data_IF_188627437068
#
_entry.id   IF_188627437068
#
_cell.length_a   1.000
_cell.length_b   1.000
_cell.length_c   1.000
_cell.angle_alpha   90.00
_cell.angle_beta   90.00
_cell.angle_gamma   90.00
#
_symmetry.space_group_name_H-M   'P 1'
#
loop_
_entity.id
_entity.type
_entity.pdbx_description
1 polymer ?
#
# COMPACT_ATOMS: atom_id res chain seq x y z
N UNK A 1 20.47 6.63 11.25
CA UNK A 1 20.25 6.61 12.65
C UNK A 1 20.43 5.13 12.93
N UNK A 2 20.59 4.82 14.00
CA UNK A 2 20.78 3.50 13.88
C UNK A 2 19.92 2.03 14.64
N UNK A 3 19.92 0.96 14.20
CA UNK A 3 18.93 0.17 14.85
C UNK A 3 19.64 -0.93 16.00
N UNK A 4 18.76 -1.26 16.87
CA UNK A 4 19.19 -1.81 18.08
C UNK A 4 19.54 -3.12 17.75
N UNK A 5 19.02 -3.63 16.71
CA UNK A 5 18.69 -5.33 16.58
C UNK A 5 17.72 -5.67 15.43
N UNK A 6 17.92 -6.85 14.49
CA UNK A 6 17.05 -6.99 13.11
C UNK A 6 17.12 -8.72 13.97
N UNK A 7 16.01 -9.31 12.99
CA UNK A 7 15.59 -10.18 13.14
C UNK A 7 14.48 -10.57 11.83
N UNK A 8 14.86 -11.97 11.69
CA UNK A 8 13.86 -12.73 11.07
C UNK A 8 13.46 -13.82 11.54
N UNK A 9 12.14 -14.26 11.51
CA UNK A 9 11.16 -14.90 11.98
C UNK A 9 10.57 -15.91 11.16
N UNK A 10 10.72 -17.32 11.29
CA UNK A 10 9.90 -18.31 10.42
C UNK A 10 8.85 -18.51 10.88
N UNK A 11 7.52 -18.45 10.39
CA UNK A 11 6.00 -18.17 10.85
C UNK A 11 4.82 -18.94 9.74
N UNK A 12 5.02 -20.17 9.98
CA UNK A 12 4.30 -21.71 8.60
C UNK A 12 3.05 -22.02 9.58
N UNK A 13 2.47 -22.28 8.64
CA UNK A 13 1.13 -22.94 9.20
C UNK A 13 1.23 -24.55 9.94
N UNK A 14 2.49 -24.78 9.26
CA UNK A 14 2.46 -26.35 9.87
C UNK A 14 3.67 -26.72 10.18
N UNK A 15 4.83 -25.55 10.65
CA UNK A 15 5.96 -25.74 11.33
C UNK A 15 6.01 -24.62 12.36
N UNK A 16 6.57 -24.81 13.78
CA UNK A 16 6.57 -24.16 14.53
C UNK A 16 7.33 -22.55 14.07
N UNK A 17 6.78 -22.19 14.75
CA UNK A 17 7.82 -20.47 15.30
C UNK A 17 9.35 -20.31 15.19
N UNK A 18 10.03 -19.80 14.68
CA UNK A 18 11.40 -19.92 14.76
C UNK A 18 12.10 -18.98 14.49
N UNK A 19 13.29 -18.89 15.02
CA UNK A 19 13.94 -17.36 14.66
C UNK A 19 15.16 -18.33 13.48
N UNK A 20 15.60 -17.54 12.36
CA UNK A 20 15.94 -17.40 11.16
C UNK A 20 17.42 -16.83 10.74
N UNK A 21 17.11 -15.55 11.44
CA UNK A 21 18.22 -14.75 11.94
C UNK A 21 18.18 -13.58 12.93
N UNK A 22 19.06 -13.29 13.23
CA UNK A 22 19.28 -12.56 14.15
C UNK A 22 20.31 -11.81 14.35
N UNK A 23 20.99 -10.32 14.27
CA UNK A 23 21.48 -9.78 14.53
C UNK A 23 21.47 -8.30 15.72
N UNK A 24 22.35 -8.70 16.45
CA UNK A 24 21.97 -7.23 17.75
C UNK A 24 23.64 -6.36 17.17
N UNK A 25 23.24 -4.72 17.77
CA UNK A 25 24.34 -3.59 17.39
C UNK A 25 24.74 -3.07 19.05
N UNK A 26 25.71 -3.84 19.72
CA UNK A 26 26.06 -3.15 20.98
C UNK A 26 26.43 -2.24 21.29
N UNK A 27 26.89 -1.36 19.53
CA UNK A 27 27.26 -0.28 19.66
C UNK A 27 25.91 0.73 19.92
N UNK A 28 25.05 0.60 19.40
CA UNK A 28 23.55 1.02 19.39
C UNK A 28 23.25 0.68 20.47
N UNK A 29 22.63 -0.11 21.36
CA UNK A 29 22.49 -0.46 22.24
C UNK A 29 23.31 0.28 24.07
N UNK A 30 24.11 0.89 23.47
CA UNK A 30 25.25 1.40 24.57
C UNK A 30 24.51 2.91 24.63
N UNK A 31 24.27 3.32 22.92
CA UNK A 31 23.77 4.74 22.53
C UNK A 31 21.85 4.88 23.78
N UNK A 32 21.65 3.69 23.07
CA UNK A 32 20.06 3.28 24.45
C UNK A 32 19.86 3.54 25.81
N UNK A 33 21.13 2.99 26.17
CA UNK A 33 21.14 3.04 27.35
C UNK A 33 21.56 4.40 27.90
N UNK A 34 22.44 5.00 27.03
CA UNK A 34 22.59 6.74 27.35
C UNK A 34 21.42 7.27 26.77
N UNK A 35 20.64 7.53 25.77
CA UNK A 35 19.34 8.26 25.54
C UNK A 35 18.36 7.98 27.00
N UNK A 36 17.49 6.84 26.96
CA UNK A 36 16.45 6.15 27.33
C UNK A 36 16.50 6.37 28.84
N UNK A 37 17.69 6.26 29.44
CA UNK A 37 18.07 6.09 31.10
C UNK A 37 17.08 5.33 31.37
N UNK A 38 16.53 6.28 33.14
CA UNK A 38 15.80 4.65 33.55
C UNK A 38 14.27 4.53 32.76
N UNK A 39 14.48 4.76 31.44
CA UNK A 39 13.21 4.33 30.74
C UNK A 39 13.67 3.32 29.64
N UNK A 40 14.59 3.07 29.75
CA UNK A 40 15.71 1.93 29.02
C UNK A 40 15.17 0.66 29.25
N UNK A 41 14.91 -0.06 28.63
CA UNK A 41 14.94 -1.42 28.27
C UNK A 41 16.03 -2.38 28.06
N UNK A 42 16.34 -3.60 28.21
CA UNK A 42 17.42 -4.12 27.50
C UNK A 42 16.67 -5.32 26.35
N UNK A 43 17.33 -5.83 25.33
CA UNK A 43 16.71 -6.64 24.66
C UNK A 43 17.24 -7.93 25.52
N UNK A 44 15.96 -8.93 25.19
CA UNK A 44 15.80 -9.89 25.87
C UNK A 44 16.62 -10.95 25.07
N UNK A 45 16.22 -12.73 25.42
CA UNK A 45 16.44 -13.33 24.47
C UNK A 45 15.49 -13.50 23.12
N UNK A 46 16.18 -13.79 22.47
CA UNK A 46 15.48 -14.14 20.77
C UNK A 46 14.52 -14.91 20.96
N UNK A 47 14.10 -15.85 21.79
CA UNK A 47 12.80 -16.63 21.79
C UNK A 47 11.79 -15.60 22.70
N UNK A 48 12.09 -15.15 23.64
CA UNK A 48 11.42 -14.42 24.21
C UNK A 48 10.66 -13.02 23.36
N UNK A 49 11.64 -12.47 22.75
CA UNK A 49 11.20 -11.76 21.43
C UNK A 49 10.24 -12.27 20.79
N UNK A 50 10.64 -13.51 20.11
CA UNK A 50 9.82 -14.03 19.00
C UNK A 50 8.35 -14.44 19.96
N UNK A 51 8.16 -14.94 21.07
CA UNK A 51 7.15 -15.60 22.25
C UNK A 51 5.97 -13.98 21.91
N UNK A 52 7.17 -12.78 22.22
CA UNK A 52 6.33 -11.42 22.80
C UNK A 52 5.50 -10.98 21.52
N UNK A 53 6.24 -11.03 20.32
CA UNK A 53 5.94 -11.06 18.75
C UNK A 53 4.47 -11.63 18.48
N UNK A 54 4.70 -12.54 18.18
CA UNK A 54 3.60 -13.23 18.20
C UNK A 54 2.50 -13.37 18.82
N UNK A 55 2.55 -13.22 20.09
CA UNK A 55 1.40 -12.61 21.00
C UNK A 55 0.56 -11.17 20.60
N UNK A 56 1.38 -10.76 20.52
CA UNK A 56 1.16 -9.11 19.84
C UNK A 56 0.79 -8.66 18.71
N UNK A 57 1.00 -9.85 17.72
CA UNK A 57 0.56 -10.43 16.49
C UNK A 57 -0.64 -11.10 16.39
N UNK A 58 -1.02 -11.93 17.02
CA UNK A 58 -2.33 -12.43 17.58
C UNK A 58 -2.38 -13.79 16.63
N UNK A 59 -0.83 -14.09 16.50
CA UNK A 59 -0.20 -15.37 16.07
C UNK A 59 0.31 -16.61 16.64
N UNK A 60 -0.01 -16.66 17.98
CA UNK A 60 -0.30 -18.14 18.92
C UNK A 60 -1.55 -19.02 18.53
N UNK A 61 -1.77 -20.46 18.63
CA UNK A 61 -2.26 -21.21 18.65
C UNK A 61 -3.38 -20.87 19.72
N UNK A 62 -3.15 -20.55 21.33
CA UNK A 62 -4.03 -20.52 22.89
C UNK A 62 -4.74 -19.40 22.48
N UNK A 63 -4.78 -18.25 21.07
CA UNK A 63 -5.04 -17.03 21.11
C UNK A 63 -6.66 -16.68 20.21
N UNK A 64 -7.33 -18.14 20.55
CA UNK A 64 -8.65 -18.05 19.72
C UNK A 64 -9.73 -17.20 20.31
N UNK A 65 -9.28 -16.35 21.33
CA UNK A 65 -10.11 -15.87 22.41
C UNK A 65 -10.03 -14.71 22.40
N UNK A 66 -10.97 -13.78 21.88
CA UNK A 66 -11.26 -11.88 21.76
C UNK A 66 -10.35 -11.72 23.34
N UNK A 67 -9.36 -10.72 22.87
CA UNK A 67 -8.38 -9.94 23.55
C UNK A 67 -8.76 -8.19 23.68
N UNK A 68 -9.38 -8.04 24.23
CA UNK A 68 -9.64 -6.36 24.20
C UNK A 68 -8.42 -5.19 23.56
N UNK A 69 -7.32 -5.29 24.59
CA UNK A 69 -6.54 -4.79 24.24
C UNK A 69 -5.67 -4.98 22.49
N UNK A 70 -5.85 -6.18 21.88
CA UNK A 70 -5.68 -6.51 21.09
C UNK A 70 -6.52 -6.70 19.52
N UNK A 71 -7.92 -6.62 19.74
CA UNK A 71 -9.03 -7.49 19.06
C UNK A 71 -9.86 -6.32 19.44
N UNK A 72 -9.59 -5.13 20.33
CA UNK A 72 -11.19 -4.36 19.67
C UNK A 72 -10.95 -3.08 18.67
N UNK A 73 -11.81 -2.67 18.47
CA UNK A 73 -12.14 -1.53 17.29
C UNK A 73 -11.46 -0.30 17.44
N UNK A 74 -11.16 0.21 18.96
CA UNK A 74 -10.61 0.85 19.34
C UNK A 74 -9.09 1.21 18.80
N UNK A 75 -8.12 0.16 18.69
CA UNK A 75 -7.02 0.04 18.02
C UNK A 75 -7.23 0.02 16.77
N UNK A 76 -7.07 1.34 16.37
CA UNK A 76 -6.46 1.68 14.83
C UNK A 76 -5.32 0.60 14.09
N UNK A 77 -5.13 -0.59 13.91
CA UNK A 77 -3.90 -1.15 12.85
C UNK A 77 -3.75 -0.77 11.89
N UNK A 78 -3.22 0.39 11.96
CA UNK A 78 -2.42 1.17 10.90
C UNK A 78 -0.96 1.56 10.93
N UNK A 79 -0.35 0.92 12.11
CA UNK A 79 0.72 1.21 12.07
C UNK A 79 1.63 -0.46 12.41
N UNK A 80 3.01 -1.11 11.64
CA UNK A 80 3.68 -2.08 11.92
C UNK A 80 4.77 -1.48 12.88
N UNK A 81 4.63 -0.89 13.78
CA UNK A 81 5.22 -0.59 15.04
C UNK A 81 4.19 -0.86 16.35
N UNK A 82 5.16 -1.68 17.02
CA UNK A 82 4.59 -2.21 17.95
C UNK A 82 5.03 -2.25 19.61
N UNK A 83 4.42 -2.01 20.89
CA UNK A 83 5.00 -2.38 21.45
C UNK A 83 5.23 -3.64 22.44
N UNK A 84 6.30 -4.66 22.65
CA UNK A 84 6.27 -5.60 23.08
C UNK A 84 6.50 -5.93 24.42
N UNK A 85 5.76 -6.99 25.49
CA UNK A 85 5.54 -6.79 26.60
C UNK A 85 6.99 -7.94 27.19
N UNK A 86 7.79 -7.70 27.50
CA UNK A 86 9.25 -8.55 27.61
C UNK A 86 9.05 -8.46 29.31
N UNK A 87 10.18 -9.06 29.41
CA UNK A 87 10.43 -9.42 31.29
C UNK A 87 10.81 -8.08 31.78
N UNK A 88 11.58 -7.21 31.40
CA UNK A 88 12.05 -6.17 31.65
C UNK A 88 11.28 -5.26 31.52
N UNK A 89 10.48 -5.10 30.88
CA UNK A 89 9.03 -3.89 30.44
C UNK A 89 8.94 -4.28 29.66
N UNK A 90 8.81 -2.63 28.61
CA UNK A 90 7.68 -2.69 28.11
C UNK A 90 9.29 -2.27 26.21
N UNK A 91 9.52 -3.26 25.25
CA UNK A 91 10.45 -3.47 24.33
C UNK A 91 9.90 -2.24 23.62
N UNK A 92 10.26 -1.06 23.27
CA UNK A 92 9.48 -0.35 22.03
C UNK A 92 10.66 0.74 22.03
N UNK A 93 10.42 0.88 20.30
CA UNK A 93 9.70 0.82 18.84
C UNK A 93 10.01 -0.23 18.47
N UNK A 94 9.17 -1.19 18.55
CA UNK A 94 9.43 -2.65 17.79
C UNK A 94 8.64 -2.60 16.35
N UNK A 95 9.43 -2.60 15.15
CA UNK A 95 9.01 -2.44 13.44
C UNK A 95 8.58 -4.14 13.20
N UNK A 96 7.61 -4.37 13.13
CA UNK A 96 7.63 -6.05 12.56
C UNK A 96 6.59 -5.51 10.87
N UNK A 97 6.91 -6.59 10.12
CA UNK A 97 6.16 -7.12 8.91
C UNK A 97 6.38 -7.96 8.60
N UNK A 98 4.79 -8.72 7.95
CA UNK A 98 4.64 -9.81 7.84
C UNK A 98 4.71 -10.44 6.26
N UNK A 99 5.50 -11.22 5.77
CA UNK A 99 5.31 -11.40 4.31
C UNK A 99 5.51 -12.77 4.38
N UNK A 100 4.85 -14.17 3.28
CA UNK A 100 4.70 -15.37 3.40
C UNK A 100 5.06 -15.84 4.56
N UNK A 101 5.94 -16.83 4.71
CA UNK A 101 5.79 -17.35 6.21
C UNK A 101 7.02 -16.95 6.63
N UNK A 102 7.27 -15.60 6.68
CA UNK A 102 8.34 -14.78 7.51
C UNK A 102 7.93 -13.70 8.29
N UNK A 103 8.26 -13.64 9.10
CA UNK A 103 8.28 -12.00 9.84
C UNK A 103 9.70 -11.18 10.06
N UNK A 104 9.33 -10.23 9.51
CA UNK A 104 10.61 -9.60 9.15
C UNK A 104 10.66 -8.10 10.53
N UNK A 105 11.51 -7.97 11.34
CA UNK A 105 11.63 -7.39 13.05
C UNK A 105 12.80 -6.62 12.64
N UNK A 106 12.70 -5.28 13.83
CA UNK A 106 13.73 -4.55 13.87
C UNK A 106 13.12 -3.55 15.46
N UNK A 107 14.53 -3.08 15.80
CA UNK A 107 14.40 -2.59 17.12
C UNK A 107 15.33 -0.80 16.94
N UNK A 108 14.42 0.09 16.37
CA UNK A 108 15.34 0.92 16.10
C UNK A 108 16.04 1.75 17.47
N UNK A 109 16.88 2.83 17.04
CA UNK A 109 16.91 3.36 18.50
C UNK A 109 15.84 4.67 18.41
N UNK A 110 15.76 5.29 19.73
CA UNK A 110 15.29 6.88 19.63
C UNK A 110 15.85 7.12 20.60
N UNK A 111 16.54 8.34 20.02
CA UNK A 111 17.57 9.37 20.77
C UNK A 111 16.82 10.23 21.55
N UNK A 112 15.90 9.58 22.46
CA UNK A 112 14.69 10.47 23.11
C UNK A 112 14.38 9.57 24.45
N UNK A 113 14.04 10.70 25.26
CA UNK A 113 12.84 9.84 26.69
C UNK A 113 11.88 8.62 26.08
N UNK A 114 11.58 7.47 26.88
CA UNK A 114 10.58 6.77 25.91
C UNK A 114 9.43 7.45 27.01
N UNK A 115 9.15 7.85 28.20
CA UNK A 115 8.32 8.17 28.93
C UNK A 115 8.28 9.37 28.98
N UNK A 116 6.90 10.25 28.69
CA UNK A 116 5.81 9.66 27.51
C UNK A 116 6.62 9.16 26.10
N UNK A 117 5.73 8.07 25.41
CA UNK A 117 6.09 7.70 24.13
C UNK A 117 6.00 9.19 23.12
N UNK A 118 7.75 9.46 22.44
CA UNK A 118 7.27 10.11 21.59
C UNK A 118 6.24 9.89 20.32
N UNK A 119 5.95 11.19 19.44
CA UNK A 119 5.22 10.56 18.22
C UNK A 119 6.08 9.96 17.18
N UNK A 120 5.62 8.85 16.84
CA UNK A 120 6.83 7.94 15.41
C UNK A 120 6.89 8.84 14.63
N UNK A 121 6.20 9.77 13.98
CA UNK A 121 6.97 10.59 12.78
C UNK A 121 7.53 11.76 13.14
N UNK A 122 8.00 11.70 14.71
CA UNK A 122 9.52 12.26 14.99
C UNK A 122 10.47 11.62 15.19
N UNK A 123 10.28 10.60 14.88
CA UNK A 123 11.55 9.43 15.36
C UNK A 123 12.05 8.87 13.38
N UNK A 124 12.91 9.63 13.18
CA UNK A 124 13.58 9.59 11.94
C UNK A 124 13.92 8.01 11.80
N UNK A 125 14.33 7.07 12.96
CA UNK A 125 14.81 5.73 12.70
C UNK A 125 14.27 4.76 12.44
N UNK A 126 12.42 4.97 12.53
CA UNK A 126 11.44 4.10 12.38
C UNK A 126 11.86 4.38 10.51
N UNK A 127 11.61 5.01 9.76
CA UNK A 127 11.61 5.10 8.15
C UNK A 127 13.12 4.78 8.03
N UNK A 128 14.24 4.48 8.12
CA UNK A 128 15.39 3.86 7.56
C UNK A 128 14.92 2.35 8.30
N UNK A 129 14.44 2.17 9.51
CA UNK A 129 14.32 0.76 9.76
C UNK A 129 13.41 0.11 8.51
N UNK A 130 12.28 0.70 8.53
CA UNK A 130 10.98 0.60 7.37
C UNK A 130 12.49 -0.27 5.99
N UNK A 131 13.04 0.86 5.77
CA UNK A 131 13.77 0.61 4.57
C UNK A 131 14.53 -0.10 4.42
N UNK A 132 15.26 -0.55 5.37
CA UNK A 132 15.88 -1.52 6.04
C UNK A 132 15.44 -3.33 5.94
N UNK A 133 14.51 -2.97 6.31
CA UNK A 133 13.63 -4.49 6.13
C UNK A 133 13.04 -4.83 5.18
N UNK A 134 12.06 -3.38 4.34
CA UNK A 134 11.71 -3.97 3.05
C UNK A 134 12.44 -3.97 2.10
N UNK A 135 14.41 -3.68 2.07
CA UNK A 135 15.23 -4.43 0.99
C UNK A 135 15.32 -5.83 1.90
N UNK A 136 15.49 -5.86 3.00
CA UNK A 136 15.61 -7.84 3.44
C UNK A 136 14.58 -8.55 2.45
N UNK A 137 13.25 -8.09 3.37
CA UNK A 137 12.08 -8.90 2.78
C UNK A 137 12.10 -9.17 0.90
N UNK A 138 12.74 -7.93 0.15
CA UNK A 138 12.90 -8.04 -1.04
C UNK A 138 13.96 -8.80 -1.11
N UNK A 139 15.07 -9.48 -0.92
CA UNK A 139 16.13 -9.97 -1.07
C UNK A 139 15.50 -11.39 -0.81
N UNK A 140 15.07 -11.36 0.56
CA UNK A 140 14.66 -13.22 0.62
C UNK A 140 13.68 -13.77 -0.41
N UNK A 141 13.22 -12.89 -0.79
CA UNK A 141 12.26 -13.08 -1.84
C UNK A 141 12.58 -13.11 -2.94
N UNK A 142 13.89 -12.74 -3.31
CA UNK A 142 14.36 -12.48 -4.60
C UNK A 142 15.10 -13.99 -5.36
N UNK A 143 14.55 -14.27 -6.37
CA UNK A 143 15.10 -15.49 -7.25
C UNK A 143 14.28 -15.83 -8.49
N UNK A 144 14.04 -16.84 -8.68
CA UNK A 144 13.12 -17.73 -9.72
C UNK A 144 12.84 -18.84 -9.05
N UNK A 145 13.20 -18.97 -8.09
CA UNK A 145 12.54 -20.03 -7.20
C UNK A 145 12.97 -19.48 -5.69
N UNK A 146 12.11 -18.97 -5.33
CA UNK A 146 12.16 -17.74 -3.94
C UNK A 146 12.09 -18.70 -2.59
N UNK A 147 11.35 -20.46 -2.63
CA UNK A 147 11.46 -20.97 -1.82
C UNK A 147 12.87 -21.99 -1.48
N UNK A 148 12.94 -22.50 -2.72
CA UNK A 148 14.05 -23.36 -2.50
C UNK A 148 15.62 -22.29 -2.25
N UNK A 149 15.89 -20.69 -2.71
CA UNK A 149 16.51 -20.09 -2.49
C UNK A 149 16.74 -19.38 -1.21
N UNK A 150 15.47 -19.15 -0.47
CA UNK A 150 15.52 -18.70 1.15
C UNK A 150 16.78 -19.25 2.13
N UNK A 151 17.18 -20.38 2.22
CA UNK A 151 18.16 -20.56 2.68
C UNK A 151 19.79 -20.18 2.94
N UNK A 152 19.95 -20.30 1.42
CA UNK A 152 21.31 -19.84 0.94
C UNK A 152 21.09 -18.09 0.91
N UNK A 153 19.92 -17.21 0.67
CA UNK A 153 19.66 -16.14 0.68
C UNK A 153 19.62 -15.15 2.23
N UNK A 154 19.37 -15.88 3.25
CA UNK A 154 19.61 -16.01 4.90
C UNK A 154 20.97 -16.12 5.24
N UNK A 155 21.78 -17.21 4.51
CA UNK A 155 23.20 -17.37 4.61
C UNK A 155 23.84 -16.36 4.40
N UNK A 156 23.57 -15.60 3.29
CA UNK A 156 24.43 -14.13 2.66
C UNK A 156 23.94 -13.18 3.40
N UNK A 157 22.88 -13.24 4.54
CA UNK A 157 21.71 -11.31 4.65
C UNK A 157 23.33 -11.29 5.98
N UNK A 158 24.13 -11.86 6.46
CA UNK A 158 25.01 -11.61 7.48
C UNK A 158 25.80 -10.87 6.78
N UNK A 159 26.64 -11.59 5.86
CA UNK A 159 27.60 -10.50 5.13
C UNK A 159 27.09 -9.15 4.39
N UNK A 160 25.74 -9.11 4.12
CA UNK A 160 25.30 -8.03 3.42
C UNK A 160 25.52 -7.04 4.45
N UNK A 161 24.48 -7.10 5.28
CA UNK A 161 24.07 -6.12 6.82
C UNK A 161 25.05 -5.65 7.04
N UNK A 162 26.51 -6.57 6.80
CA UNK A 162 27.66 -5.77 7.57
C UNK A 162 28.00 -4.81 6.85
N UNK A 163 27.88 -4.17 5.40
CA UNK A 163 27.84 -3.72 4.39
C UNK A 163 26.95 -2.48 4.44
N UNK A 164 26.13 -3.03 4.55
CA UNK A 164 24.20 -2.13 4.72
C UNK A 164 24.09 -1.63 5.59
N UNK A 165 24.69 -1.68 6.95
CA UNK A 165 24.21 -1.58 7.95
C UNK A 165 25.25 -1.51 9.08
N UNK A 166 26.64 -0.86 8.85
CA UNK A 166 27.76 -0.96 9.38
C UNK A 166 27.27 -0.35 10.75
N UNK A 167 28.29 -1.21 11.96
CA UNK A 167 27.89 -0.47 13.45
C UNK A 167 26.28 -0.50 13.77
N UNK A 168 25.33 -0.94 12.91
CA UNK A 168 23.85 -0.73 12.83
C UNK A 168 22.80 0.70 12.32
N UNK A 169 23.82 1.30 11.57
CA UNK A 169 23.68 2.32 10.81
C UNK A 169 23.41 1.70 9.69
N UNK A 170 22.12 1.93 9.08
CA UNK A 170 21.66 1.64 7.46
C UNK A 170 22.22 2.52 7.10
N UNK A 171 22.91 2.39 5.64
CA UNK A 171 23.46 3.18 4.65
C UNK A 171 23.01 2.76 3.29
N UNK A 172 22.61 1.48 3.21
CA UNK A 172 22.22 0.83 1.84
C UNK A 172 21.06 0.08 2.14
N UNK A 173 19.79 0.21 1.53
CA UNK A 173 18.62 -0.90 1.89
C UNK A 173 18.73 -1.77 0.40
N UNK A 174 19.04 -1.35 -0.78
CA UNK A 174 19.32 -2.32 -1.86
C UNK A 174 20.03 -3.03 -1.67
N UNK A 175 19.94 -4.82 -0.86
CA UNK A 175 20.32 -5.68 -0.88
C UNK A 175 20.66 -6.48 -1.95
N UNK A 176 19.82 -6.43 -2.74
CA UNK A 176 20.10 -7.12 -4.10
C UNK A 176 21.40 -6.97 -5.01
N UNK A 177 20.92 -5.56 -5.18
CA UNK A 177 22.27 -4.47 -5.37
C UNK A 177 23.58 -4.63 -4.91
N UNK A 178 23.71 -4.79 -3.39
CA UNK A 178 24.94 -5.22 -2.72
C UNK A 178 25.27 -6.20 -3.17
N UNK A 179 24.35 -7.70 -3.36
CA UNK A 179 24.96 -9.11 -3.07
C UNK A 179 25.35 -9.02 -5.05
N UNK A 180 24.62 -8.12 -5.54
CA UNK A 180 25.72 -8.20 -6.79
C UNK A 180 26.86 -7.88 -7.32
N UNK A 181 27.17 -6.31 -6.62
CA UNK A 181 28.43 -6.07 -6.10
C UNK A 181 29.54 -6.74 -5.77
N UNK A 182 29.11 -7.37 -4.69
CA UNK A 182 29.97 -8.50 -4.02
C UNK A 182 30.31 -10.08 -5.02
N UNK A 183 29.20 -10.18 -5.84
CA UNK A 183 29.81 -11.15 -6.95
C UNK A 183 30.27 -11.33 -7.79
N UNK A 184 30.36 -9.83 -8.25
CA UNK A 184 30.79 -9.62 -9.43
C UNK A 184 32.74 -8.90 -9.34
N UNK A 185 33.06 -9.95 -10.00
CA UNK A 185 34.86 -10.03 -10.33
C UNK A 185 35.20 -8.55 -10.27
N UNK A 186 36.05 -7.71 -9.58
CA UNK A 186 36.52 -6.56 -9.24
C UNK A 186 37.38 -5.89 -10.68
N UNK A 187 36.58 -5.78 -12.06
CA UNK A 187 37.32 -5.24 -12.86
C UNK A 187 36.23 -4.44 -13.81
N UNK A 188 36.74 -3.29 -13.64
CA UNK A 188 36.69 -2.00 -14.05
C UNK A 188 35.09 -1.05 -13.23
N UNK A 189 35.21 -1.17 -12.47
CA UNK A 189 34.38 0.29 -11.68
C UNK A 189 35.40 1.61 -11.39
N UNK A 190 35.52 2.11 -12.90
CA UNK A 190 35.20 3.71 -13.18
C UNK A 190 34.84 4.23 -13.77
N UNK A 191 33.27 4.21 -13.52
CA UNK A 191 32.43 4.81 -13.89
C UNK A 191 30.84 5.32 -12.93
N UNK A 192 31.22 6.70 -12.19
CA UNK A 192 30.21 6.81 -11.62
C UNK A 192 29.09 6.49 -11.64
N UNK A 193 28.28 5.37 -11.81
CA UNK A 193 26.93 5.17 -11.60
C UNK A 193 25.77 5.39 -10.61
N UNK A 194 24.97 5.57 -10.93
CA UNK A 194 23.95 5.62 -9.81
C UNK A 194 23.19 4.44 -8.90
N UNK A 195 23.39 4.04 -7.38
CA UNK A 195 23.49 3.40 -5.93
C UNK A 195 22.39 2.08 -6.72
N UNK A 196 21.76 2.46 -7.72
CA UNK A 196 21.03 1.40 -8.23
C UNK A 196 20.89 0.61 -9.96
N UNK A 197 22.09 1.22 -9.99
CA UNK A 197 22.66 0.68 -11.38
C UNK A 197 23.69 -0.19 -11.27
N UNK A 198 23.40 -1.83 -11.23
CA UNK A 198 24.62 -2.32 -11.22
C UNK A 198 25.07 -3.65 -12.10
N UNK A 199 24.89 -3.25 -13.62
CA UNK A 199 24.18 -4.02 -14.67
C UNK A 199 24.30 -3.51 -15.92
N UNK A 200 24.99 -4.19 -16.87
CA UNK A 200 24.31 -3.46 -18.24
C UNK A 200 23.36 -4.77 -18.77
N UNK A 201 22.13 -4.31 -18.97
CA UNK A 201 21.47 -4.90 -20.01
C UNK A 201 21.76 -4.87 -21.27
N UNK A 202 21.53 -6.30 -21.87
CA UNK A 202 21.77 -5.97 -23.31
C UNK A 202 20.40 -6.86 -23.80
N UNK A 203 19.67 -5.82 -24.32
CA UNK A 203 18.25 -5.83 -24.71
C UNK A 203 17.51 -5.19 -26.05
N UNK A 204 16.24 -5.01 -26.15
CA UNK A 204 15.51 -4.49 -26.84
C UNK A 204 14.94 -2.90 -25.88
N UNK A 205 15.35 -1.65 -26.23
CA UNK A 205 14.90 -0.88 -25.26
C UNK A 205 13.62 -0.35 -25.56
N UNK A 206 12.89 -0.74 -24.45
CA UNK A 206 11.73 -0.46 -23.87
C UNK A 206 11.66 0.10 -22.84
N UNK A 207 10.19 1.06 -22.49
CA UNK A 207 9.64 1.41 -21.48
C UNK A 207 7.97 1.45 -20.56
N UNK A 208 8.25 1.20 -20.05
CA UNK A 208 6.33 0.54 -19.73
C UNK A 208 5.99 1.38 -18.76
N UNK A 209 4.71 2.58 -18.77
CA UNK A 209 4.46 3.46 -18.07
C UNK A 209 3.20 2.61 -17.43
N UNK A 210 2.91 2.36 -15.86
CA UNK A 210 1.76 2.31 -15.58
C UNK A 210 0.90 3.15 -14.54
N UNK A 211 -0.20 3.62 -14.90
CA UNK A 211 -0.83 4.25 -13.87
C UNK A 211 -1.73 4.12 -13.23
N UNK A 212 -1.99 3.56 -12.27
CA UNK A 212 -3.12 3.14 -10.94
C UNK A 212 -3.89 4.71 -10.28
N UNK A 213 -4.97 4.59 -10.05
CA UNK A 213 -5.46 5.45 -9.06
C UNK A 213 -6.45 4.76 -8.72
N UNK A 214 -6.26 5.00 -7.19
CA UNK A 214 -7.93 4.33 -6.05
C UNK A 214 -8.13 5.53 -5.69
N UNK A 215 -9.44 5.40 -5.69
CA UNK A 215 -10.47 6.28 -5.07
C UNK A 215 -11.16 5.70 -3.91
N UNK A 216 -10.66 6.50 -2.22
CA UNK A 216 -11.18 6.13 -1.32
C UNK A 216 -12.37 7.21 -1.16
N UNK A 217 -13.64 6.39 -0.87
CA UNK A 217 -14.65 7.40 -0.64
C UNK A 217 -15.90 6.81 0.45
N UNK A 218 -16.47 7.85 1.21
CA UNK A 218 -17.39 7.34 2.08
C UNK A 218 -18.96 8.34 2.03
N UNK A 219 -19.43 8.09 1.75
CA UNK A 219 -20.73 8.69 1.30
C UNK A 219 -21.90 8.42 1.80
N UNK A 220 -22.36 9.90 2.42
CA UNK A 220 -23.10 9.77 3.46
C UNK A 220 -25.09 10.61 3.04
N UNK A 221 -26.08 9.73 2.91
CA UNK A 221 -27.05 10.46 1.69
C UNK A 221 -27.60 11.17 2.93
N UNK A 222 -28.07 11.17 3.73
CA UNK A 222 -28.73 12.73 4.96
C UNK A 222 -28.09 12.22 6.62
N UNK A 223 -27.31 13.65 6.83
CA UNK A 223 -26.59 13.28 8.15
C UNK A 223 -25.94 14.70 8.51
N UNK A 224 -25.38 15.31 9.36
CA UNK A 224 -24.51 16.06 9.46
C UNK A 224 -23.10 15.64 9.28
N UNK A 225 -23.12 14.63 8.84
CA UNK A 225 -21.45 14.28 8.15
C UNK A 225 -21.11 14.26 6.82
N UNK A 226 -20.62 15.30 6.19
CA UNK A 226 -20.05 15.67 4.83
C UNK A 226 -19.75 14.33 3.63
N UNK A 227 -19.97 14.16 2.59
CA UNK A 227 -19.25 12.94 2.34
C UNK A 227 -17.67 13.45 1.81
N UNK A 228 -16.95 12.55 2.05
CA UNK A 228 -15.85 12.19 1.64
C UNK A 228 -15.26 11.66 1.08
N UNK A 229 -14.20 11.78 0.28
CA UNK A 229 -13.16 11.06 -0.78
C UNK A 229 -11.44 11.54 -1.34
N UNK A 230 -10.93 10.96 -1.45
CA UNK A 230 -9.88 11.10 -1.93
C UNK A 230 -9.68 10.18 -3.20
N UNK A 231 -8.39 10.72 -4.14
CA UNK A 231 -7.67 10.01 -4.89
C UNK A 231 -6.34 9.82 -4.48
N UNK A 232 -5.19 8.66 -5.09
CA UNK A 232 -4.24 8.05 -4.58
C UNK A 232 -4.09 7.33 -6.22
N UNK A 233 -3.04 8.08 -6.79
CA UNK A 233 -2.32 7.68 -8.00
C UNK A 233 -0.95 7.43 -7.53
N UNK A 234 -0.67 6.45 -8.22
CA UNK A 234 0.58 6.05 -8.22
C UNK A 234 1.17 5.50 -9.99
N UNK A 235 2.33 6.19 -10.24
CA UNK A 235 2.78 5.84 -11.27
C UNK A 235 3.92 4.81 -11.20
N UNK A 236 3.78 3.59 -11.73
CA UNK A 236 5.01 2.88 -11.75
C UNK A 236 5.76 2.63 -13.37
N UNK A 237 7.39 2.54 -13.19
CA UNK A 237 7.95 2.56 -14.59
C UNK A 237 8.48 0.99 -14.19
N UNK A 238 8.83 0.51 -15.97
CA UNK A 238 9.79 -0.50 -16.06
C UNK A 238 10.56 0.03 -17.07
N UNK A 239 11.67 0.13 -17.27
CA UNK A 239 12.80 0.91 -18.31
C UNK A 239 14.01 -0.42 -18.26
N UNK A 240 13.82 -1.30 -19.72
CA UNK A 240 14.87 -2.07 -20.24
C UNK A 240 15.59 -1.28 -21.43
N UNK A 241 16.65 -0.55 -20.79
CA UNK A 241 17.68 0.81 -21.28
C UNK A 241 19.11 -0.16 -21.34
N UNK A 242 19.49 0.05 -22.81
CA UNK A 242 21.20 -0.69 -22.84
C UNK A 242 22.16 0.55 -22.34
N UNK A 243 22.00 1.45 -21.81
CA UNK A 243 22.89 2.57 -21.50
C UNK A 243 22.41 2.56 -19.97
N UNK A 244 23.49 2.74 -19.29
CA UNK A 244 23.97 3.46 -17.84
C UNK A 244 23.64 5.14 -17.97
N UNK A 245 23.63 5.11 -18.77
CA UNK A 245 23.16 6.98 -18.18
C UNK A 245 22.18 7.26 -19.24
N UNK A 246 21.29 6.64 -19.14
CA UNK A 246 20.20 7.15 -19.82
C UNK A 246 19.11 7.53 -18.99
N UNK A 247 18.93 8.77 -19.24
CA UNK A 247 18.34 9.59 -18.69
C UNK A 247 16.36 9.77 -19.12
N UNK A 248 15.84 9.26 -18.02
CA UNK A 248 14.16 9.51 -19.17
C UNK A 248 13.46 10.30 -18.42
N UNK A 249 12.79 11.38 -18.89
CA UNK A 249 11.47 12.08 -18.40
C UNK A 249 10.20 11.33 -18.29
N UNK A 250 9.47 11.23 -17.42
CA UNK A 250 8.04 11.27 -17.55
C UNK A 250 7.46 12.77 -17.12
N UNK A 251 6.33 12.54 -18.00
CA UNK A 251 5.51 14.42 -17.83
C UNK A 251 3.89 13.60 -17.62
N UNK A 252 3.91 14.47 -16.26
CA UNK A 252 2.18 14.20 -16.30
C UNK A 252 1.26 14.89 -16.56
N UNK A 253 0.41 15.32 -17.13
CA UNK A 253 -0.26 16.51 -17.77
C UNK A 253 -1.60 16.18 -17.32
N UNK A 254 -2.53 17.26 -16.68
CA UNK A 254 -3.67 17.51 -16.29
C UNK A 254 -4.57 18.28 -17.46
N UNK A 255 -6.02 17.30 -17.72
CA UNK A 255 -6.24 18.14 -18.36
C UNK A 255 -6.54 19.55 -17.96
N UNK A 256 -7.32 20.26 -18.87
CA UNK A 256 -7.66 21.97 -19.01
C UNK A 256 -8.28 22.42 -17.08
N UNK A 257 -9.16 21.36 -16.81
CA UNK A 257 -10.61 21.34 -15.74
C UNK A 257 -9.90 20.58 -14.98
N UNK A 258 -8.75 19.37 -15.06
CA UNK A 258 -8.09 18.63 -13.75
C UNK A 258 -7.88 19.15 -12.80
N UNK A 259 -7.91 18.75 -11.24
CA UNK A 259 -7.61 18.83 -9.83
C UNK A 259 -6.21 19.02 -9.87
N UNK A 260 -5.17 19.78 -9.32
CA UNK A 260 -3.97 19.96 -9.48
C UNK A 260 -3.47 18.50 -8.61
N UNK A 261 -2.28 18.07 -9.07
CA UNK A 261 -1.80 16.88 -7.93
C UNK A 261 -0.76 17.30 -6.81
N UNK A 262 -1.42 17.34 -5.58
CA UNK A 262 -0.95 17.34 -4.34
C UNK A 262 -0.21 16.25 -3.57
N UNK A 263 0.62 16.31 -2.65
CA UNK A 263 1.36 15.38 -1.76
C UNK A 263 2.17 14.76 -2.54
N UNK A 264 3.20 14.87 -3.94
CA UNK A 264 3.59 14.15 -4.68
C UNK A 264 4.98 13.49 -3.94
N UNK A 265 5.00 12.14 -4.03
CA UNK A 265 5.89 11.20 -3.59
C UNK A 265 6.87 10.78 -4.42
N UNK A 266 8.35 11.47 -4.66
CA UNK A 266 8.95 10.84 -5.95
C UNK A 266 10.16 9.25 -5.30
N UNK A 267 10.67 9.21 -6.27
CA UNK A 267 11.02 7.81 -6.45
C UNK A 267 12.72 8.54 -5.80
N UNK A 268 13.61 7.77 -5.00
CA UNK A 268 14.98 8.35 -5.56
C UNK A 268 15.90 8.52 -6.66
N UNK A 269 15.09 7.93 -7.72
CA UNK A 269 16.15 8.18 -8.77
C UNK A 269 15.90 8.81 -9.27
N UNK A 270 14.48 10.13 -9.37
CA UNK A 270 14.39 11.65 -10.07
C UNK A 270 15.86 12.24 -9.47
N UNK A 271 16.39 13.10 -10.28
CA UNK A 271 17.22 13.62 -10.61
C UNK A 271 16.83 15.17 -10.15
N UNK A 272 16.12 15.91 -10.39
CA UNK A 272 15.12 17.07 -9.96
C UNK A 272 13.55 17.14 -10.04
N UNK A 273 13.25 17.85 -9.04
CA UNK A 273 11.79 18.02 -8.96
C UNK A 273 11.99 19.10 -9.33
N UNK A 274 11.27 19.88 -9.95
CA UNK A 274 10.48 20.97 -10.32
C UNK A 274 9.74 21.56 -8.81
N UNK A 275 10.53 22.83 -8.50
CA UNK A 275 9.81 24.12 -7.26
C UNK A 275 8.35 23.86 -7.53
N UNK A 276 7.80 23.80 -8.52
CA UNK A 276 6.34 23.58 -8.15
C UNK A 276 5.98 22.28 -7.71
N UNK A 277 6.46 21.44 -7.73
CA UNK A 277 6.29 20.45 -7.16
C UNK A 277 6.63 20.30 -5.31
N UNK A 278 7.20 21.06 -5.04
CA UNK A 278 7.29 20.94 -3.65
C UNK A 278 6.53 22.13 -3.13
N UNK A 279 5.67 23.12 -4.23
CA UNK A 279 5.21 24.08 -3.51
C UNK A 279 3.31 23.38 -3.11
N UNK A 280 3.42 22.28 -3.93
CA UNK A 280 1.98 21.77 -3.27
C UNK A 280 2.13 20.99 -2.21
N UNK A 281 2.53 21.32 -1.20
CA UNK A 281 2.50 20.83 0.22
C UNK A 281 1.60 21.70 0.93
N UNK A 282 0.28 21.37 0.90
CA UNK A 282 -0.65 21.96 2.04
C UNK A 282 -0.24 23.25 2.62
N UNK A 283 -0.71 24.56 1.77
CA UNK A 283 -0.89 25.63 2.60
C UNK A 283 -1.93 26.63 2.06
N UNK A 284 -3.09 27.21 2.44
CA UNK A 284 -4.30 28.22 2.10
C UNK A 284 -4.77 27.65 0.68
N UNK A 285 -6.41 27.84 1.40
CA UNK A 285 -7.74 27.36 0.43
C UNK A 285 -8.05 28.75 -0.45
N UNK A 286 -7.05 29.66 -0.45
CA UNK A 286 -7.52 30.78 -1.01
C UNK A 286 -6.23 31.54 -2.20
N UNK A 287 -5.56 30.82 -2.81
CA UNK A 287 -4.54 30.70 -3.73
C UNK A 287 -4.81 30.25 -5.24
N UNK A 288 -5.28 30.71 -6.15
CA UNK A 288 -5.75 30.11 -7.80
C UNK A 288 -4.24 30.12 -8.08
N UNK A 289 -2.91 29.99 -7.65
CA UNK A 289 -1.63 30.15 -7.79
C UNK A 289 -1.69 28.23 -8.15
N UNK A 290 -2.33 27.18 -7.55
CA UNK A 290 -1.63 25.60 -7.96
C UNK A 290 -1.36 25.94 -9.00
N UNK A 291 -0.01 24.89 -9.28
CA UNK A 291 -0.01 25.33 -10.89
C UNK A 291 -0.48 23.74 -11.02
N UNK A 292 -1.18 24.05 -12.67
CA UNK A 292 -1.21 22.81 -13.20
C UNK A 292 -0.79 22.37 -14.08
N UNK A 293 0.91 22.55 -13.94
CA UNK A 293 1.59 23.06 -14.65
C UNK A 293 2.06 21.46 -15.13
N UNK A 294 2.77 21.01 -16.64
CA UNK A 294 3.57 18.95 -16.41
C UNK A 294 4.49 19.46 -15.69
N UNK A 295 4.26 17.81 -14.84
CA UNK A 295 4.86 17.66 -13.75
C UNK A 295 6.00 16.68 -14.58
N UNK A 296 7.06 17.30 -14.47
CA UNK A 296 8.33 16.58 -15.54
C UNK A 296 9.33 16.17 -14.27
N UNK A 297 9.32 14.87 -14.37
CA UNK A 297 9.92 13.81 -13.43
C UNK A 297 11.27 13.63 -14.34
N UNK A 298 12.39 13.77 -14.29
CA UNK A 298 13.38 13.17 -15.03
C UNK A 298 14.56 11.80 -13.99
N UNK A 299 14.95 10.85 -14.73
CA UNK A 299 14.95 10.17 -13.63
C UNK A 299 16.32 9.37 -14.22
N UNK A 300 17.18 8.19 -14.23
CA UNK A 300 17.90 7.23 -13.93
C UNK A 300 17.23 6.06 -13.40
N UNK A 301 16.33 5.43 -14.61
CA UNK A 301 15.61 4.06 -13.78
C UNK A 301 16.29 2.99 -13.49
N UNK A 302 15.72 2.56 -12.16
CA UNK A 302 16.34 0.94 -11.85
C UNK A 302 16.03 -0.24 -12.73
N UNK A 303 16.63 -1.26 -12.75
CA UNK A 303 16.16 -2.49 -13.77
C UNK A 303 14.63 -3.02 -13.36
N UNK A 304 14.59 -3.05 -12.44
CA UNK A 304 13.44 -4.24 -11.86
C UNK A 304 12.02 -2.99 -12.24
N UNK A 305 11.02 -3.04 -12.49
CA UNK A 305 9.62 -2.61 -11.99
C UNK A 305 9.91 -1.94 -10.67
N UNK A 306 10.10 -0.29 -10.61
CA UNK A 306 9.37 0.34 -9.77
C UNK A 306 8.32 1.43 -10.14
N UNK A 307 8.16 1.75 -8.59
CA UNK A 307 7.54 3.03 -8.49
C UNK A 307 7.60 4.47 -8.75
N UNK A 308 7.74 5.03 -9.82
CA UNK A 308 8.25 6.60 -9.85
C UNK A 308 7.93 7.66 -8.98
N UNK A 309 6.43 7.70 -8.89
CA UNK A 309 5.81 8.36 -8.07
C UNK A 309 4.94 8.16 -7.32
N UNK A 310 3.96 8.49 -6.42
CA UNK A 310 2.85 8.57 -5.66
C UNK A 310 2.50 9.84 -5.42
N UNK A 311 0.87 10.36 -6.24
CA UNK A 311 -0.05 11.85 -5.87
C UNK A 311 -1.37 11.33 -5.22
N UNK A 312 -1.59 12.52 -4.57
CA UNK A 312 -3.18 12.52 -3.84
C UNK A 312 -3.51 13.40 -5.18
N UNK A 313 -4.73 13.37 -5.31
CA UNK A 313 -5.67 14.51 -5.94
C UNK A 313 -6.92 14.87 -4.92
N UNK A 314 -7.90 15.92 -5.34
CA UNK A 314 -9.02 16.66 -4.86
C UNK A 314 -10.31 16.38 -6.50
N UNK A 315 -10.69 15.13 -6.08
CA UNK A 315 -11.79 15.54 -7.45
C UNK A 315 -13.19 16.33 -7.07
N UNK A 316 -13.86 16.69 -7.75
CA UNK A 316 -15.03 17.60 -7.45
C UNK A 316 -16.40 16.82 -7.41
N UNK A 317 -16.30 15.86 -7.76
CA UNK A 317 -17.30 14.08 -7.39
C UNK A 317 -16.44 13.17 -7.68
N UNK A 318 -17.03 12.09 -6.39
CA UNK A 318 -17.03 10.96 -6.49
C UNK A 318 -17.28 10.06 -7.99
N UNK A 319 -16.20 8.69 -8.56
CA UNK A 319 -16.83 8.75 -9.67
C UNK A 319 -18.14 8.25 -9.72
N UNK A 320 -18.53 7.09 -8.48
CA UNK A 320 -20.17 6.85 -8.38
C UNK A 320 -20.72 7.44 -7.11
N UNK A 321 -21.57 7.60 -7.23
CA UNK A 321 -22.80 8.00 -6.26
C UNK A 321 -23.89 7.22 -5.60
N UNK A 322 -23.69 7.07 -4.66
CA UNK A 322 -24.28 6.15 -3.80
C UNK A 322 -25.43 6.53 -2.73
N UNK A 323 -26.60 6.47 -2.74
CA UNK A 323 -27.57 6.38 -2.14
C UNK A 323 -27.94 4.57 -1.31
N UNK A 324 -28.17 4.60 -0.16
CA UNK A 324 -28.50 3.79 0.76
C UNK A 324 -29.06 3.89 1.68
N UNK A 325 -30.47 3.31 2.12
CA UNK A 325 -31.37 3.21 2.83
C UNK A 325 -31.98 1.44 3.17
N UNK A 326 -32.25 1.13 4.32
CA UNK A 326 -32.21 0.48 5.29
C UNK A 326 -33.67 0.56 6.26
N UNK A 327 -34.60 -0.01 5.90
CA UNK A 327 -35.77 -0.19 7.32
C UNK A 327 -36.25 -1.73 7.97
N UNK A 328 -36.36 -1.86 9.76
CA UNK A 328 -36.10 -2.41 9.95
C UNK A 328 -37.37 -2.92 10.97
N UNK A 329 -38.37 -4.07 10.14
CA UNK A 329 -39.70 -4.27 10.96
C UNK A 329 -39.56 -6.09 11.14
N UNK A 330 -39.19 -6.30 12.94
CA UNK A 330 -38.85 -7.35 13.30
C UNK A 330 -37.94 -8.28 12.28
N UNK A 331 -37.80 -9.19 11.86
CA UNK A 331 -36.67 -10.17 10.89
C UNK A 331 -36.87 -9.80 9.96
N UNK A 332 -37.30 -8.77 9.29
CA UNK A 332 -37.49 -8.29 8.04
C UNK A 332 -36.66 -7.14 7.92
N UNK A 333 -35.99 -7.32 6.87
CA UNK A 333 -35.24 -5.91 6.36
C UNK A 333 -35.30 -5.23 5.60
N UNK A 334 -35.77 -3.74 5.03
CA UNK A 334 -36.12 -3.54 3.58
C UNK A 334 -34.78 -2.79 3.39
N UNK A 335 -34.40 -2.92 1.76
CA UNK A 335 -33.40 -2.39 1.91
C UNK A 335 -33.47 -2.02 0.37
N UNK A 336 -33.20 -0.38 0.54
CA UNK A 336 -32.98 0.58 -1.20
C UNK A 336 -31.28 0.96 -1.20
N UNK A 337 -31.09 0.24 -2.56
CA UNK A 337 -29.98 0.92 -2.75
C UNK A 337 -29.56 1.62 -4.41
N UNK A 338 -29.33 3.08 -4.37
CA UNK A 338 -29.24 3.54 -6.21
C UNK A 338 -27.51 3.49 -6.00
N UNK A 339 -27.29 3.25 -6.96
CA UNK A 339 -25.86 3.78 -7.58
C UNK A 339 -25.92 4.68 -9.40
N UNK A 340 -25.13 6.05 -9.42
CA UNK A 340 -25.36 6.46 -10.56
C UNK A 340 -23.69 6.86 -10.45
N UNK A 341 -23.15 6.55 -11.64
CA UNK A 341 -22.06 6.90 -12.29
C UNK A 341 -21.93 7.73 -12.38
N UNK A 342 -21.02 8.86 -12.70
CA UNK A 342 -20.55 10.14 -12.75
C UNK A 342 -20.34 10.37 -14.43
N UNK A 343 -20.96 11.32 -14.98
CA UNK A 343 -20.86 11.26 -16.39
C UNK A 343 -19.62 11.86 -16.98
N UNK A 344 -18.52 12.17 -16.21
CA UNK A 344 -17.12 12.02 -16.17
C UNK A 344 -16.53 11.06 -15.94
N UNK A 345 -17.03 9.63 -15.99
CA UNK A 345 -16.44 8.75 -15.90
C UNK A 345 -16.53 7.80 -16.79
N UNK A 346 -15.65 6.74 -17.78
CA UNK A 346 -15.86 5.98 -18.99
C UNK A 346 -16.90 4.68 -18.54
N UNK A 347 -17.98 4.54 -18.83
CA UNK A 347 -18.64 3.37 -18.63
C UNK A 347 -18.28 2.21 -19.47
N UNK A 348 -17.18 1.67 -18.57
CA UNK A 348 -16.27 0.14 -19.29
C UNK A 348 -15.82 -0.03 -18.04
N UNK A 349 -15.82 -1.28 -17.36
CA UNK A 349 -15.11 -2.37 -16.54
C UNK A 349 -14.68 -3.83 -16.94
N UNK A 350 -13.57 -3.71 -16.06
CA UNK A 350 -13.17 -5.49 -16.16
C UNK A 350 -14.84 -6.03 -15.26
N UNK A 351 -14.51 -5.69 -14.36
CA UNK A 351 -15.85 -6.41 -13.18
C UNK A 351 -16.01 -5.16 -11.96
N UNK A 352 -17.11 -5.08 -11.99
CA UNK A 352 -18.08 -4.16 -10.66
C UNK A 352 -18.89 -5.17 -10.14
N UNK A 353 -18.99 -4.68 -8.47
CA UNK A 353 -19.88 -5.65 -7.29
C UNK A 353 -20.09 -4.51 -6.48
N UNK A 354 -21.44 -4.64 -6.10
CA UNK A 354 -21.56 -4.36 -4.85
C UNK A 354 -21.80 -5.09 -3.62
N UNK A 355 -21.13 -5.14 -2.27
CA UNK A 355 -21.99 -5.60 -0.97
C UNK A 355 -22.44 -4.78 -0.15
N UNK A 356 -23.31 -5.70 0.24
CA UNK A 356 -23.93 -5.45 1.50
C UNK A 356 -23.81 -6.26 2.34
N UNK A 357 -23.17 -6.51 3.88
CA UNK A 357 -23.26 -7.10 4.98
C UNK A 357 -24.37 -6.76 5.88
N UNK A 358 -24.38 -8.21 6.10
CA UNK A 358 -25.21 -8.36 7.84
C UNK A 358 -24.99 -8.87 8.90
N UNK A 359 -23.70 -8.95 9.05
CA UNK A 359 -22.85 -9.54 9.88
C UNK A 359 -23.48 -10.27 11.42
N UNK A 360 -24.11 -8.57 11.61
CA UNK A 360 -24.92 -9.18 13.51
C UNK A 360 -26.15 -9.52 13.04
N UNK A 361 -26.98 -9.97 12.22
CA UNK A 361 -28.69 -10.02 11.70
C UNK A 361 -28.55 -11.61 12.06
N UNK A 362 -27.83 -12.59 11.89
CA UNK A 362 -27.90 -14.30 11.55
C UNK A 362 -27.71 -13.99 10.53
N UNK A 363 -28.17 -15.38 9.72
CA UNK A 363 -28.22 -16.05 8.69
C UNK A 363 -29.26 -15.57 7.79
N UNK A 364 -29.53 -15.18 6.72
CA UNK A 364 -30.26 -14.81 5.17
C UNK A 364 -31.03 -16.16 5.38
N UNK A 365 -32.49 -15.97 5.35
CA UNK A 365 -33.06 -17.00 5.11
C UNK A 365 -33.88 -17.11 3.87
N UNK A 366 -34.05 -15.87 3.49
CA UNK A 366 -35.04 -15.32 2.43
C UNK A 366 -34.48 -14.13 1.92
N UNK A 367 -34.52 -13.70 0.43
CA UNK A 367 -34.61 -12.67 -0.08
C UNK A 367 -34.82 -12.12 -1.35
N UNK A 368 -36.12 -11.57 -0.97
CA UNK A 368 -36.64 -11.17 -1.84
C UNK A 368 -36.22 -9.51 -3.13
N UNK A 369 -36.47 -10.01 -4.11
CA UNK A 369 -34.97 -8.41 -4.58
C UNK A 369 -36.29 -7.88 -6.21
N UNK A 370 -36.17 -6.84 -6.08
CA UNK A 370 -36.25 -6.41 -7.70
C UNK A 370 -34.45 -5.05 -7.91
N UNK A 371 -34.29 -5.73 -9.10
CA UNK A 371 -32.94 -5.17 -9.53
C UNK A 371 -32.79 -4.71 -11.11
N UNK A 372 -32.54 -3.06 -11.05
CA UNK A 372 -33.20 -2.30 -12.56
C UNK A 372 -31.61 -3.12 -14.07
N UNK A 373 -30.57 -3.65 -12.92
CA UNK A 373 -29.51 -4.00 -13.61
C UNK A 373 -28.66 -4.93 -13.08
N UNK A 374 -28.12 -5.98 -13.63
CA UNK A 374 -26.79 -6.46 -13.33
C UNK A 374 -27.95 -7.93 -11.95
N UNK A 375 -27.23 -9.19 -11.82
CA UNK A 375 -27.92 -9.77 -10.59
C UNK A 375 -27.23 -10.15 -9.23
N UNK A 376 -28.21 -10.28 -8.55
CA UNK A 376 -28.00 -10.50 -6.88
C UNK A 376 -27.28 -11.80 -6.64
N UNK A 377 -26.27 -11.76 -5.80
CA UNK A 377 -25.52 -13.18 -5.61
C UNK A 377 -26.02 -13.34 -3.63
N UNK A 378 -25.81 -14.47 -3.20
CA UNK A 378 -25.46 -14.17 -1.98
C UNK A 378 -24.49 -14.96 -1.34
N UNK A 379 -23.73 -14.98 -0.70
CA UNK A 379 -22.50 -15.29 0.23
C UNK A 379 -22.82 -16.72 0.60
N UNK A 380 -21.45 -17.59 0.41
CA UNK A 380 -21.65 -18.98 1.29
C UNK A 380 -22.39 -18.84 2.45
N UNK A 381 -21.72 -17.67 3.44
CA UNK A 381 -21.99 -17.73 4.87
C UNK A 381 -23.79 -17.88 5.56
N UNK A 382 -24.36 -17.06 3.97
CA UNK A 382 -25.54 -16.63 3.74
C UNK A 382 -25.84 -15.14 5.07
N UNK A 383 -24.19 -14.31 5.28
CA UNK A 383 -24.03 -13.38 5.65
C UNK A 383 -24.28 -11.86 5.05
N UNK A 384 -24.19 -12.09 3.56
CA UNK A 384 -23.72 -10.68 2.85
C UNK A 384 -24.12 -11.16 1.98
N UNK A 385 -25.37 -9.86 0.80
CA UNK A 385 -25.34 -10.20 -0.30
C UNK A 385 -24.68 -9.18 -1.38
N UNK A 386 -24.14 -9.54 -2.70
CA UNK A 386 -23.58 -9.37 -3.80
C UNK A 386 -24.25 -8.96 -4.62
N UNK A 387 -24.29 -8.00 -5.05
CA UNK A 387 -25.00 -6.98 -6.50
C UNK A 387 -24.04 -7.08 -7.34
N UNK A 388 -23.47 -8.51 -8.67
CA UNK A 388 -22.84 -7.99 -9.43
C UNK A 388 -23.51 -7.16 -10.46
N UNK A 389 -23.06 -6.19 -11.05
CA UNK A 389 -23.03 -4.80 -11.63
C UNK A 389 -22.53 -5.56 -13.10
N UNK A 390 -21.89 -5.73 -13.38
CA UNK A 390 -20.74 -6.56 -14.59
C UNK A 390 -19.68 -5.13 -14.90
N UNK A 391 -19.62 -5.24 -16.71
CA UNK A 391 -18.57 -4.38 -17.04
C UNK A 391 -18.56 -3.06 -17.12
N UNK A 392 -20.18 -2.69 -17.29
CA UNK A 392 -20.91 -1.55 -17.18
C UNK A 392 -22.30 -0.71 -16.82
N UNK A 393 -22.54 -0.19 -16.34
CA UNK A 393 -23.93 0.57 -16.17
C UNK A 393 -24.55 0.90 -17.23
N UNK A 394 -26.08 0.44 -16.67
CA UNK A 394 -26.94 0.82 -17.98
C UNK A 394 -27.09 2.46 -18.69
N UNK A 395 -27.39 2.54 -20.42
CA UNK A 395 -27.57 3.72 -20.56
C UNK A 395 -27.94 4.71 -19.82
N UNK A 396 -28.70 4.93 -18.83
CA UNK A 396 -29.14 5.78 -17.80
C UNK A 396 -27.96 6.25 -17.24
N UNK A 397 -26.66 5.16 -17.16
CA UNK A 397 -25.83 5.53 -15.74
C UNK A 397 -26.35 5.43 -14.37
N UNK A 398 -27.67 5.00 -14.27
CA UNK A 398 -28.30 4.86 -12.91
C UNK A 398 -28.46 3.54 -12.71
N UNK A 399 -28.36 2.67 -11.60
CA UNK A 399 -29.59 1.68 -11.20
C UNK A 399 -29.92 1.30 -9.70
N UNK A 400 -30.82 0.82 -9.80
CA UNK A 400 -32.06 0.61 -8.53
C UNK A 400 -31.85 -0.66 -8.10
N UNK A 401 -31.47 -1.23 -6.98
CA UNK A 401 -31.87 -2.27 -6.13
C UNK A 401 -32.78 -2.05 -4.74
N UNK A 402 -34.02 -2.58 -4.96
CA UNK A 402 -34.94 -2.68 -3.51
C UNK A 402 -34.88 -4.14 -3.00
N UNK A 403 -35.46 -4.68 -2.38
CA UNK A 403 -35.73 -6.05 -1.31
C UNK A 403 -35.91 -5.80 -0.12
N UNK A 404 -36.49 -7.06 0.30
CA UNK A 404 -36.54 -7.54 1.50
C UNK A 404 -36.12 -8.93 1.74
N UNK A 405 -34.74 -8.82 2.74
CA UNK A 405 -34.00 -9.44 3.08
C UNK A 405 -34.79 -10.12 4.87
N UNK A 406 -35.01 -11.79 4.74
CA UNK A 406 -35.15 -11.99 5.88
C UNK A 406 -34.38 -13.11 6.82
N UNK A 407 -34.20 -12.65 7.87
CA UNK A 407 -33.26 -13.49 8.74
C UNK A 407 -33.99 -14.67 9.49
N UNK A 408 -32.94 -15.11 10.09
CA UNK A 408 -33.33 -16.36 10.91
C UNK A 408 -33.17 -15.80 12.33
N UNK A 409 -34.37 -16.27 13.10
CA UNK A 409 -35.01 -15.75 14.84
C UNK A 409 -33.02 -15.94 15.68
N UNK A 410 -32.06 -17.02 15.16
CA UNK A 410 -31.35 -17.54 16.12
C UNK A 410 -30.24 -16.12 15.41
N UNK A 411 -29.93 -15.24 16.55
CA UNK A 411 -29.17 -14.22 16.92
C UNK A 411 -28.00 -15.30 17.02
N UNK A 412 -26.59 -14.41 16.03
CA UNK A 412 -25.50 -15.31 16.95
C UNK A 412 -25.31 -14.94 18.18
N UNK A 413 -25.17 -15.70 18.83
CA UNK A 413 -25.06 -15.19 20.16
C UNK A 413 -23.33 -15.36 20.75
N UNK A 414 -22.49 -15.59 19.88
CA UNK A 414 -21.42 -16.44 19.89
C UNK A 414 -19.92 -15.94 19.41
N UNK A 415 -20.83 -14.73 18.46
CA UNK A 415 -20.29 -14.16 16.93
C UNK A 415 -19.38 -12.90 17.40
N UNK A 416 -17.72 -12.78 16.90
CA UNK A 416 -17.44 -11.47 16.55
C UNK A 416 -18.17 -10.32 15.96
N UNK A 417 -18.53 -9.53 16.96
CA UNK A 417 -19.59 -8.28 16.24
C UNK A 417 -18.99 -7.22 15.59
N UNK A 418 -19.39 -6.63 14.74
CA UNK A 418 -18.95 -5.84 13.53
C UNK A 418 -20.19 -4.72 14.38
N UNK A 419 -19.07 -3.55 14.30
CA UNK A 419 -18.57 -2.44 15.11
C UNK A 419 -19.64 -1.21 14.54
N UNK A 420 -20.01 -1.77 13.27
CA UNK A 420 -20.54 -0.99 11.88
C UNK A 420 -21.98 -1.10 11.20
N UNK A 421 -22.00 -2.73 11.69
CA UNK A 421 -23.17 -2.95 10.86
C UNK A 421 -24.85 -3.73 12.42
N UNK A 422 -24.54 -2.36 13.22
CA UNK A 422 -25.60 -2.45 14.46
C UNK A 422 -26.74 -1.90 14.27
N UNK A 423 -27.78 -2.79 14.59
CA UNK A 423 -28.96 -2.33 14.55
C UNK A 423 -29.46 -2.11 13.59
N UNK A 424 -30.13 -0.50 13.13
CA UNK A 424 -30.42 -0.44 11.44
C UNK A 424 -28.90 0.73 10.90
N UNK A 425 -27.62 0.14 11.04
CA UNK A 425 -26.67 0.52 10.57
C UNK A 425 -26.34 -0.30 9.73
N UNK A 426 -25.83 0.04 8.24
CA UNK A 426 -25.55 -1.13 7.30
C UNK A 426 -24.96 -0.27 6.42
N UNK A 427 -23.87 -0.43 5.42
CA UNK A 427 -23.04 -0.03 4.77
C UNK A 427 -23.28 -0.81 2.90
N UNK A 428 -22.84 0.13 2.10
CA UNK A 428 -22.73 -0.23 0.89
C UNK A 428 -21.38 -0.04 0.34
N UNK A 429 -20.57 -1.76 0.41
CA UNK A 429 -18.86 -1.35 -0.06
C UNK A 429 -19.18 -2.12 -1.29
N UNK A 430 -18.72 -0.60 -2.52
CA UNK A 430 -18.38 -1.31 -3.67
C UNK A 430 -16.68 -1.98 -3.77
N UNK A 431 -17.33 -2.92 -4.83
CA UNK A 431 -15.71 -3.76 -4.95
C UNK A 431 -14.55 -3.44 -6.11
N UNK A 432 -13.59 -3.58 -5.77
CA UNK A 432 -12.46 -3.20 -6.97
C UNK A 432 -13.02 -3.30 -8.25
N UNK A 433 -13.09 -2.50 -9.15
CA UNK A 433 -13.44 -2.30 -10.62
C UNK A 433 -11.63 -1.44 -11.03
N UNK A 434 -11.76 -2.02 -12.21
CA UNK A 434 -10.98 -1.77 -13.04
C UNK A 434 -11.47 -1.26 -14.78
N UNK A 435 -10.66 -0.05 -14.94
CA UNK A 435 -11.40 0.16 -16.61
C UNK A 435 -10.39 -0.44 -17.05
N UNK A 436 -10.59 -1.30 -18.22
CA UNK A 436 -10.00 -1.40 -19.80
C UNK A 436 -8.89 -0.76 -19.71
N UNK A 437 -8.26 -1.04 -19.68
CA UNK A 437 -6.19 -0.86 -20.09
C UNK A 437 -5.84 -1.49 -21.00
N UNK A 438 -5.89 -0.94 -22.81
CA UNK A 438 -5.16 -0.87 -23.97
C UNK A 438 -3.77 -1.00 -23.61
N UNK A 439 -3.16 -1.92 -23.66
CA UNK A 439 -1.97 -1.68 -23.53
C UNK A 439 -1.53 -1.69 -25.07
N UNK A 440 -0.96 -0.68 -25.52
CA UNK A 440 -0.33 -0.43 -27.02
C UNK A 440 1.42 -0.13 -26.55
N UNK A 441 2.22 -1.67 -27.16
CA UNK A 441 3.08 -1.32 -27.41
C UNK A 441 3.66 -0.87 -28.59
N UNK A 442 4.59 -0.03 -28.47
CA UNK A 442 4.93 0.95 -29.60
C UNK A 442 6.00 0.23 -30.60
N UNK A 443 5.06 -0.20 -32.16
CA UNK A 443 6.59 0.01 -32.84
C UNK A 443 6.74 1.16 -33.68
N UNK A 444 8.67 1.45 -34.08
CA UNK A 444 9.06 2.61 -34.56
C UNK A 444 8.32 2.60 -35.62
N UNK A 445 8.11 3.75 -36.57
CA UNK A 445 8.74 4.87 -37.55
C UNK A 445 8.60 5.79 -37.45
N UNK A 446 8.86 6.68 -38.18
CA UNK A 446 9.41 8.71 -38.62
C UNK A 446 8.04 8.72 -39.46
N UNK A 447 7.67 10.00 -38.84
CA UNK A 447 7.51 11.26 -39.74
C UNK A 447 6.15 11.95 -39.29
N UNK A 448 6.39 13.64 -39.68
CA UNK A 448 5.39 14.68 -39.30
C UNK A 448 4.05 14.70 -39.99
N UNK A 449 2.98 14.72 -39.69
CA UNK A 449 2.06 15.76 -39.76
C UNK A 449 0.65 16.21 -39.06
N UNK A 450 0.79 17.09 -38.07
CA UNK A 450 -1.07 17.36 -37.54
C UNK A 450 -1.72 17.19 -38.92
N UNK A 451 -3.27 17.51 -38.72
CA UNK A 451 -4.25 17.72 -37.57
C UNK A 451 -5.24 16.60 -37.71
N UNK A 452 -6.01 17.12 -36.52
CA UNK A 452 -7.65 17.20 -36.09
C UNK A 452 -7.64 15.22 -35.16
N UNK A 453 -8.65 15.80 -34.12
CA UNK A 453 -9.22 14.84 -33.02
C UNK A 453 -9.05 13.56 -33.17
N UNK A 454 -9.12 13.23 -31.91
CA UNK A 454 -10.11 12.21 -31.44
C UNK A 454 -9.42 12.41 -29.91
N UNK A 455 -10.67 11.88 -28.97
CA UNK A 455 -10.85 12.03 -27.25
C UNK A 455 -10.65 10.78 -26.79
N UNK A 456 -10.04 10.95 -25.72
CA UNK A 456 -10.20 10.34 -24.28
C UNK A 456 -9.80 11.07 -23.20
N UNK A 457 -10.40 11.64 -22.04
CA UNK A 457 -10.62 11.86 -21.01
C UNK A 457 -11.01 10.28 -19.87
N UNK A 458 -10.71 9.96 -18.99
CA UNK A 458 -9.93 10.60 -17.88
C UNK A 458 -8.48 10.50 -17.77
N UNK A 459 -7.53 11.18 -17.24
CA UNK A 459 -6.31 10.97 -16.58
C UNK A 459 -5.24 9.67 -18.27
N UNK A 460 -4.79 10.69 -18.49
CA UNK A 460 -2.99 10.80 -19.00
C UNK A 460 -3.01 10.10 -20.43
N UNK A 461 -2.91 10.48 -21.30
CA UNK A 461 -2.68 10.33 -22.76
C UNK A 461 -1.82 11.38 -23.46
N UNK A 462 -0.64 11.35 -23.43
CA UNK A 462 0.75 11.61 -24.28
C UNK A 462 1.91 11.39 -24.47
N UNK A 463 2.60 10.74 -24.46
CA UNK A 463 3.91 9.96 -23.88
C UNK A 463 4.57 11.10 -25.17
N UNK A 464 5.52 12.06 -24.70
CA UNK A 464 6.45 12.78 -25.44
C UNK A 464 8.15 12.60 -25.28
N UNK A 465 8.61 11.29 -26.35
CA UNK A 465 9.69 11.39 -26.00
C UNK A 465 10.85 11.97 -26.33
N UNK A 466 11.63 13.14 -25.59
CA UNK A 466 12.65 14.33 -26.21
C UNK A 466 13.98 12.55 -26.31
N UNK A 467 14.75 12.39 -27.24
CA UNK A 467 16.10 11.77 -26.82
C UNK A 467 16.73 13.18 -27.46
N UNK A 468 17.27 13.80 -26.03
CA UNK A 468 18.76 14.55 -26.58
C UNK A 468 19.57 14.19 -26.65
N UNK A 469 20.60 13.73 -28.00
CA UNK A 469 21.86 13.38 -27.73
C UNK A 469 22.73 14.77 -27.85
N UNK A 470 23.93 14.75 -27.17
CA UNK A 470 25.07 15.02 -27.62
C UNK A 470 26.01 14.47 -27.38
#
# INVERSE_FOLDING_TARGET
MPLRAVWIFSHGREQPSAVKFSRRFPTVEKRAKAFNRASHVSIPDNHEVLKALLLELGLTQENKNFVEYRDGCSRIRKTHVHALNVPDGKLWPVLAMQSADFIYACLPLVEQQLEPPPSLISISSISEAFSLLSGAMTFIHSGQNPEADVPSRLSHLASLLTQACPLGSPLDSNLIGLHEVVNSSAGNQAQKAPAWRFNRQKGKSQIDVHITEKVTCAQYDEGHDSDTWQVYGTVSCKCNLDAITASVTVGLHLPANGSPLQDILVHPCVTSVDSSLLISSSVAITDDSASNGPYKLPFTPPLEPFNLCHYTSQVPVPPILGCYQMTEDGCNVQISVKLKLHESVRNGFDHCEAHIPFFNKGHIKHFEYKVSHGQMEMSREKSRLVWVIGQKFPKSLEMVLSGTVTFSSDRLSSGPTDAVCGGNTAYVKLGSWRPLITSYGIPRRRRRFCPDHFFNKFFCSLLKINNNLY
#
